data_IF_171846304956
#
_entry.id   IF_171846304956
#
_cell.length_a   1.000
_cell.length_b   1.000
_cell.length_c   1.000
_cell.angle_alpha   90.00
_cell.angle_beta   90.00
_cell.angle_gamma   90.00
#
_symmetry.space_group_name_H-M   'P 1'
#
loop_
_entity.id
_entity.type
_entity.pdbx_description
1 polymer ?
#
# COMPACT_ATOMS: atom_id res chain seq x y z
N UNK A 1 -2.70 9.81 -17.66
CA UNK A 1 -2.40 8.61 -18.13
C UNK A 1 -0.93 8.31 -17.49
N UNK A 2 -0.90 8.62 -16.07
CA UNK A 2 0.04 8.21 -15.36
C UNK A 2 0.15 6.95 -14.24
N UNK A 3 -1.88 6.93 -14.40
CA UNK A 3 -1.85 5.81 -12.78
C UNK A 3 -1.59 3.97 -13.22
N UNK A 4 -2.41 4.21 -14.40
CA UNK A 4 -2.22 2.70 -15.05
C UNK A 4 -1.43 1.88 -15.06
N UNK A 5 0.03 2.67 -14.82
CA UNK A 5 1.53 1.76 -14.93
C UNK A 5 1.63 1.42 -13.71
N UNK A 6 1.60 2.56 -12.73
CA UNK A 6 1.50 2.28 -11.24
C UNK A 6 0.75 1.21 -10.66
N UNK A 7 -0.58 1.10 -10.58
CA UNK A 7 -1.53 0.41 -10.76
C UNK A 7 -1.51 -1.44 -11.27
N UNK A 8 -0.85 -1.34 -12.39
CA UNK A 8 -0.51 -2.53 -13.03
C UNK A 8 1.05 -2.94 -12.10
N UNK A 9 2.07 -2.34 -11.98
CA UNK A 9 3.02 -2.24 -11.05
C UNK A 9 2.73 -2.87 -9.92
N UNK A 10 1.90 -2.30 -8.91
CA UNK A 10 1.63 -2.53 -7.69
C UNK A 10 0.90 -3.89 -8.00
N UNK A 11 -0.14 -4.55 -8.56
CA UNK A 11 -0.88 -5.41 -8.84
C UNK A 11 -0.07 -6.60 -9.22
N UNK A 12 1.52 -6.17 -9.98
CA UNK A 12 2.49 -7.54 -9.81
C UNK A 12 2.91 -8.00 -8.92
N UNK A 13 3.02 -7.22 -8.11
CA UNK A 13 3.81 -6.95 -6.49
C UNK A 13 3.26 -7.32 -5.41
N UNK A 14 1.74 -6.88 -5.53
CA UNK A 14 1.15 -7.07 -3.93
C UNK A 14 -0.60 -7.39 -4.92
N UNK A 15 -0.45 -8.77 -4.92
CA UNK A 15 -1.80 -9.02 -6.22
C UNK A 15 -3.17 -8.35 -4.77
N UNK A 16 -3.33 -8.23 -3.87
CA UNK A 16 -3.96 -8.59 -2.82
C UNK A 16 -4.31 -7.01 -2.72
N UNK A 17 -3.38 -6.04 -2.96
CA UNK A 17 -4.04 -5.07 -2.85
C UNK A 17 -4.89 -4.13 -3.92
N UNK A 18 -5.44 -3.54 -4.33
CA UNK A 18 -6.44 -2.83 -5.32
C UNK A 18 -6.00 -1.54 -4.53
N UNK A 19 -5.98 -0.33 -5.76
CA UNK A 19 -5.38 1.20 -5.76
C UNK A 19 -6.68 1.43 -6.23
N UNK A 20 -8.00 2.38 -6.23
CA UNK A 20 -9.35 2.73 -6.64
C UNK A 20 -8.89 4.05 -6.91
N UNK A 21 -9.31 4.67 -8.17
CA UNK A 21 -9.48 6.15 -7.95
C UNK A 21 -8.40 7.30 -9.36
N UNK A 22 -8.94 8.11 -8.92
CA UNK A 22 -8.42 9.30 -9.50
C UNK A 22 -7.48 9.90 -8.39
N UNK A 23 -5.98 10.14 -8.90
CA UNK A 23 -4.98 10.27 -7.57
C UNK A 23 -5.63 11.29 -6.61
N UNK A 24 -6.20 12.11 -6.63
CA UNK A 24 -6.91 13.38 -5.50
C UNK A 24 -7.59 12.24 -4.53
N UNK A 25 -8.30 11.43 -5.02
CA UNK A 25 -9.44 10.37 -4.55
C UNK A 25 -9.18 9.11 -4.28
N UNK A 26 -8.18 8.67 -4.54
CA UNK A 26 -7.43 7.20 -4.12
C UNK A 26 -7.35 6.38 -3.12
N UNK A 27 -8.42 5.41 -2.81
CA UNK A 27 -8.84 4.47 -1.97
C UNK A 27 -7.85 3.37 -2.19
N UNK A 28 -7.29 2.42 -1.37
CA UNK A 28 -6.45 1.69 -0.85
C UNK A 28 -7.81 0.57 -0.25
N UNK A 29 -7.83 -1.01 -0.99
CA UNK A 29 -8.45 -2.28 -0.57
C UNK A 29 -7.49 -2.65 -0.39
N UNK A 30 -7.56 -3.66 0.91
CA UNK A 30 -6.71 -4.72 1.18
C UNK A 30 -7.41 -5.89 1.82
N UNK A 31 -7.29 -6.98 2.10
CA UNK A 31 -8.05 -7.84 3.34
C UNK A 31 -9.83 -7.37 3.33
N UNK A 32 -10.00 -6.99 2.30
CA UNK A 32 -12.04 -6.21 2.64
C UNK A 32 -11.98 -5.01 3.15
N UNK A 33 -11.02 -4.59 3.87
CA UNK A 33 -10.96 -3.22 4.09
C UNK A 33 -10.62 -2.13 3.06
N UNK A 34 -11.39 -1.35 3.01
CA UNK A 34 -10.90 -0.04 2.30
C UNK A 34 -10.80 0.97 2.66
N UNK A 35 -9.50 2.07 2.96
CA UNK A 35 -8.96 3.43 3.42
C UNK A 35 -9.00 4.12 2.31
N UNK A 36 -10.30 4.85 2.77
CA UNK A 36 -10.62 6.28 1.41
C UNK A 36 -9.47 7.39 2.12
N UNK A 37 -9.13 8.06 0.82
CA UNK A 37 -8.72 8.89 0.78
C UNK A 37 -9.06 10.09 1.39
N UNK A 38 -8.89 11.27 2.77
CA UNK A 38 -9.14 11.57 3.26
C UNK A 38 -8.37 13.42 3.17
N UNK A 39 -8.47 13.79 2.05
CA UNK A 39 -7.31 14.97 1.51
C UNK A 39 -7.09 16.17 2.68
N UNK A 40 -6.26 16.28 2.91
CA UNK A 40 -5.39 16.92 4.31
C UNK A 40 -5.66 16.92 5.31
N UNK A 41 -6.14 15.84 5.66
CA UNK A 41 -6.81 15.21 7.65
C UNK A 41 -5.59 13.66 7.35
N UNK A 42 -5.83 12.81 7.28
CA UNK A 42 -5.59 11.36 6.93
C UNK A 42 -5.38 10.97 5.76
N UNK A 43 -4.24 10.43 5.35
CA UNK A 43 -3.79 9.93 4.07
C UNK A 43 -3.15 8.42 4.52
N UNK A 44 -3.70 7.41 3.73
CA UNK A 44 -3.04 6.17 3.79
C UNK A 44 -1.59 5.88 2.80
N UNK A 45 -0.54 5.19 2.78
CA UNK A 45 0.76 5.24 2.26
C UNK A 45 0.50 3.36 2.35
N UNK A 46 1.11 2.79 1.82
CA UNK A 46 1.53 1.33 1.58
C UNK A 46 3.08 1.60 1.62
N UNK A 47 3.80 0.86 2.34
CA UNK A 47 4.77 0.53 2.14
C UNK A 47 5.74 -1.08 2.53
N UNK A 48 5.72 -1.66 1.42
CA UNK A 48 6.76 -3.07 0.90
C UNK A 48 7.52 -3.30 0.54
N UNK A 49 8.24 -4.05 1.48
CA UNK A 49 9.79 -5.07 0.65
C UNK A 49 9.16 -6.48 0.38
N UNK A 50 9.93 -6.30 -1.24
CA UNK A 50 10.03 -7.35 -1.89
C UNK A 50 11.10 -7.99 -2.13
N UNK A 51 11.03 -9.25 -1.98
CA UNK A 51 12.55 -10.12 -1.61
C UNK A 51 12.09 -11.01 -3.07
N UNK A 52 12.70 -10.66 -4.11
CA UNK A 52 12.33 -11.97 -5.18
C UNK A 52 13.20 -12.91 -5.18
N UNK A 53 14.34 -13.11 -4.79
CA UNK A 53 15.13 -14.18 -4.71
C UNK A 53 16.10 -14.00 -3.61
N UNK A 54 16.56 -15.14 -2.56
CA UNK A 54 17.54 -14.96 -1.67
C UNK A 54 18.93 -14.42 -1.93
N UNK A 55 19.41 -14.09 -3.60
CA UNK A 55 20.45 -13.64 -3.68
C UNK A 55 20.40 -11.90 -4.44
N UNK A 56 18.90 -11.74 -4.41
CA UNK A 56 18.58 -10.34 -4.81
C UNK A 56 18.28 -9.36 -4.05
N UNK A 57 18.89 -7.73 -3.99
CA UNK A 57 19.06 -6.91 -3.18
C UNK A 57 17.44 -6.75 -3.14
N UNK A 58 16.83 -6.37 -1.77
CA UNK A 58 15.41 -6.22 -1.59
C UNK A 58 15.09 -4.82 -2.58
N UNK A 59 13.93 -5.34 -2.93
CA UNK A 59 13.32 -3.52 -3.57
C UNK A 59 11.92 -3.08 -2.53
N UNK A 60 12.18 -1.73 -2.34
CA UNK A 60 10.67 -1.25 -1.75
C UNK A 60 9.91 -0.58 -2.66
N UNK A 61 9.01 -0.71 -2.26
CA UNK A 61 7.43 0.00 -2.61
C UNK A 61 6.63 0.92 -1.91
N UNK A 62 6.75 2.27 -2.64
CA UNK A 62 5.88 2.98 -1.47
C UNK A 62 5.11 3.35 -2.72
N UNK A 63 3.73 3.50 -2.25
CA UNK A 63 2.21 3.48 -2.71
C UNK A 63 1.35 4.04 -1.65
N UNK A 64 1.43 5.74 -2.09
CA UNK A 64 0.44 6.47 -0.87
C UNK A 64 -0.73 7.15 -1.81
N UNK A 65 -1.50 7.50 -1.79
CA UNK A 65 -2.81 8.61 -2.01
C UNK A 65 -2.38 9.97 -2.24
N UNK A 66 -1.51 10.07 -1.41
CA UNK A 66 -0.71 11.45 -2.26
C UNK A 66 0.79 11.35 -2.32
N UNK A 67 1.52 12.26 -2.95
CA UNK A 67 2.95 12.77 -3.35
C UNK A 67 3.60 13.08 -1.60
N UNK A 68 2.65 13.64 -1.09
CA UNK A 68 3.23 14.24 0.59
C UNK A 68 3.10 12.71 1.31
N UNK A 69 2.01 11.72 1.38
CA UNK A 69 2.02 10.39 1.71
C UNK A 69 3.02 9.96 1.05
N UNK A 70 3.83 9.64 0.25
CA UNK A 70 4.74 9.13 -0.41
C UNK A 70 5.84 9.66 0.41
N UNK A 71 6.23 10.21 0.23
CA UNK A 71 7.55 11.39 0.88
C UNK A 71 7.57 11.50 2.07
N UNK A 72 6.46 11.55 2.92
CA UNK A 72 6.09 10.84 4.53
C UNK A 72 6.77 9.79 4.96
N UNK A 73 6.04 8.53 3.92
CA UNK A 73 6.68 6.96 3.93
C UNK A 73 8.09 7.01 3.74
N UNK A 74 8.62 7.46 2.99
CA UNK A 74 9.90 7.32 2.41
C UNK A 74 10.74 8.37 3.80
N UNK A 75 10.66 9.35 4.24
CA UNK A 75 11.16 9.65 5.60
C UNK A 75 11.28 8.64 6.62
N UNK A 76 10.05 7.84 7.14
CA UNK A 76 9.16 6.80 7.79
C UNK A 76 10.45 5.59 7.35
N UNK A 77 10.73 5.05 6.86
CA UNK A 77 11.91 3.76 6.01
C UNK A 77 13.13 4.64 6.43
N UNK A 78 13.33 5.40 6.10
CA UNK A 78 14.77 5.92 6.40
C UNK A 78 15.07 5.52 8.01
N UNK A 79 13.90 6.57 8.99
CA UNK A 79 14.57 6.41 10.29
C UNK A 79 13.95 5.19 10.98
N UNK A 80 13.24 4.74 10.93
CA UNK A 80 12.46 3.51 10.96
C UNK A 80 13.13 1.94 10.80
N UNK A 81 14.06 2.42 9.46
CA UNK A 81 14.29 0.71 8.91
C UNK A 81 14.85 -0.36 9.60
N UNK A 82 15.63 -0.06 10.73
CA UNK A 82 15.90 -1.19 11.61
C UNK A 82 14.86 -1.30 12.59
N UNK A 83 13.79 -0.67 12.74
CA UNK A 83 12.75 -1.39 13.80
C UNK A 83 11.53 -2.40 12.88
N UNK A 84 11.40 -1.71 11.89
CA UNK A 84 10.87 -2.73 10.72
C UNK A 84 11.73 -4.12 10.45
N UNK A 85 13.38 -4.02 10.33
CA UNK A 85 14.31 -4.75 9.95
C UNK A 85 13.41 -6.48 10.81
N UNK A 86 13.72 -5.88 12.74
CA UNK A 86 13.86 -6.05 13.52
C UNK A 86 12.08 -6.99 14.01
N UNK A 87 11.17 -6.46 13.49
CA UNK A 87 9.92 -6.74 13.45
C UNK A 87 9.56 -7.61 12.43
N UNK A 88 9.66 -7.37 10.85
CA UNK A 88 9.28 -8.22 10.61
C UNK A 88 10.60 -9.26 9.56
N UNK A 89 11.85 -9.51 10.04
CA UNK A 89 12.46 -9.78 9.24
C UNK A 89 13.37 -9.30 8.58
N UNK A 90 14.80 -9.70 8.35
CA UNK A 90 15.85 -9.03 7.38
C UNK A 90 15.76 -9.36 6.33
N UNK A 91 15.02 -10.47 6.32
CA UNK A 91 14.77 -11.53 4.81
C UNK A 91 13.65 -11.94 4.64
N UNK A 92 12.56 -11.40 5.29
CA UNK A 92 11.25 -11.48 4.75
C UNK A 92 10.54 -10.50 3.89
N UNK A 93 9.82 -10.65 3.07
CA UNK A 93 8.83 -9.36 2.51
C UNK A 93 7.91 -9.01 3.30
N UNK A 94 7.78 -7.79 3.34
CA UNK A 94 6.37 -7.49 4.39
C UNK A 94 5.98 -6.41 3.62
N UNK A 95 4.47 -5.76 4.02
CA UNK A 95 3.77 -4.94 3.54
C UNK A 95 2.94 -4.11 4.83
N UNK A 96 3.30 -2.86 4.89
CA UNK A 96 2.75 -2.63 6.10
C UNK A 96 1.69 -1.23 5.56
N UNK A 97 0.54 -1.33 6.04
CA UNK A 97 -0.10 0.41 5.78
C UNK A 97 0.30 1.39 7.18
N UNK A 98 0.31 2.54 6.41
CA UNK A 98 0.95 3.67 7.25
C UNK A 98 -0.49 4.61 7.00
N UNK A 99 -0.65 5.34 8.42
CA UNK A 99 -1.49 7.01 7.80
C UNK A 99 -0.60 7.86 8.46
N UNK A 100 -0.54 8.82 7.30
CA UNK A 100 -0.16 10.49 7.39
C UNK A 100 -1.10 11.32 7.99
N UNK A 101 -0.87 11.85 9.29
CA UNK A 101 -1.70 12.97 9.28
C UNK A 101 -0.45 13.71 9.35
N UNK A 102 -1.75 15.08 8.61
CA UNK A 102 -0.71 16.12 8.63
C UNK A 102 -1.26 16.65 9.55
N UNK A 103 -0.31 17.45 10.49
CA UNK A 103 -0.46 18.10 11.33
C UNK A 103 -0.63 19.97 10.94
N UNK A 104 -1.49 20.18 11.01
CA UNK A 104 -2.14 21.89 10.48
C UNK A 104 -1.28 22.90 11.04
N UNK A 105 -0.82 22.32 12.60
CA UNK A 105 -0.32 23.07 14.12
C UNK A 105 1.57 22.91 14.08
N UNK A 106 1.53 21.60 13.88
CA UNK A 106 3.22 21.06 14.76
C UNK A 106 3.72 20.27 13.62
N UNK A 107 4.41 20.96 12.66
CA UNK A 107 6.03 20.46 11.76
C UNK A 107 5.61 19.04 11.26
N UNK A 108 6.56 18.27 10.86
CA UNK A 108 6.69 17.33 9.78
C UNK A 108 5.29 16.16 10.19
N UNK A 109 5.05 16.03 9.08
CA UNK A 109 3.98 14.90 8.95
C UNK A 109 4.24 13.62 9.91
N UNK A 110 2.82 13.20 10.58
CA UNK A 110 2.99 12.29 11.57
C UNK A 110 3.09 11.35 11.14
N UNK A 111 3.58 9.94 10.88
CA UNK A 111 3.58 8.95 10.40
C UNK A 111 3.11 7.40 11.08
N UNK A 112 2.12 6.70 11.36
CA UNK A 112 1.62 6.28 11.97
C UNK A 112 1.59 4.59 11.63
N UNK A 113 2.11 3.16 12.13
CA UNK A 113 1.62 1.98 11.65
C UNK A 113 0.15 1.63 12.05
N UNK A 114 -0.57 1.59 10.57
CA UNK A 114 -1.91 0.86 11.22
C UNK A 114 -2.29 -0.21 11.39
N UNK A 115 -1.13 -0.81 10.43
CA UNK A 115 -1.61 -2.54 10.61
C UNK A 115 -0.65 -3.49 9.72
N UNK A 116 -0.27 -4.57 9.72
CA UNK A 116 0.77 -6.00 9.06
C UNK A 116 -0.08 -6.33 7.98
N UNK A 117 -0.50 -5.94 6.82
CA UNK A 117 -0.91 -6.71 6.18
C UNK A 117 -0.51 -7.26 5.20
N UNK A 118 0.50 -7.91 5.43
CA UNK A 118 2.10 -8.27 4.63
C UNK A 118 0.97 -10.15 3.74
N UNK A 119 0.13 -10.65 4.72
CA UNK A 119 -0.73 -11.54 4.77
C UNK A 119 -1.25 -11.50 2.91
N UNK A 120 -2.44 -10.34 3.26
CA UNK A 120 -3.45 -10.24 2.63
C UNK A 120 -2.88 -9.44 1.49
N UNK A 121 -2.45 -8.23 1.38
CA UNK A 121 -1.34 -7.96 0.42
C UNK A 121 -1.02 -8.79 -0.95
N UNK A 122 0.09 -9.72 -0.37
CA UNK A 122 0.69 -10.76 -1.18
C UNK A 122 -0.21 -12.18 -1.44
N UNK A 123 -0.97 -12.31 -0.70
CA UNK A 123 -2.21 -13.26 -1.32
C UNK A 123 -2.94 -12.45 -2.22
N UNK A 124 -3.55 -13.15 -3.72
CA UNK A 124 -4.11 -13.05 -4.47
C UNK A 124 -5.51 -12.69 -3.74
N UNK A 125 -6.29 -11.35 -4.50
CA UNK A 125 -7.66 -11.18 -3.65
C UNK A 125 -8.62 -12.13 -5.17
N UNK A 126 -9.43 -13.04 -4.46
CA UNK A 126 -10.46 -13.87 -5.54
C UNK A 126 -10.94 -12.59 -5.77
N UNK A 127 -10.54 -12.47 -7.70
CA UNK A 127 -11.32 -11.88 -9.11
C UNK A 127 -12.94 -11.69 -8.85
N UNK A 128 -13.21 -10.90 -7.98
CA UNK A 128 -14.97 -10.69 -7.99
C UNK A 128 -15.38 -11.02 -9.71
N UNK A 129 -14.59 -11.36 -10.89
CA UNK A 129 -14.71 -11.98 -12.24
C UNK A 129 -15.77 -12.64 -12.39
N UNK A 130 -16.35 -13.26 -11.46
CA UNK A 130 -17.22 -14.54 -11.79
C UNK A 130 -18.76 -14.21 -11.01
N UNK A 131 -19.08 -13.73 -11.50
CA UNK A 131 -20.62 -13.17 -11.28
C UNK A 131 -21.39 -12.79 -12.47
N UNK A 132 -20.85 -12.63 -13.87
CA UNK A 132 -21.19 -12.12 -14.77
C UNK A 132 -21.19 -13.34 -15.96
N UNK A 133 -21.57 -14.49 -16.18
CA UNK A 133 -22.10 -15.13 -16.83
C UNK A 133 -22.69 -16.82 -16.26
N UNK A 134 -24.21 -16.07 -16.07
CA UNK A 134 -25.11 -16.91 -15.65
C UNK A 134 -26.67 -16.09 -15.60
N UNK A 135 -27.18 -15.73 -16.56
CA UNK A 135 -28.14 -15.43 -16.43
C UNK A 135 -28.91 -14.27 -18.00
N UNK A 136 -29.25 -15.66 -18.96
CA UNK A 136 -30.25 -15.02 -19.79
C UNK A 136 -30.77 -16.16 -20.39
N UNK A 137 -32.04 -16.54 -20.06
CA UNK A 137 -32.59 -17.87 -20.36
C UNK A 137 -34.34 -17.21 -21.47
N UNK A 138 -34.17 -17.63 -22.42
CA UNK A 138 -35.77 -17.61 -22.41
C UNK A 138 -36.10 -16.21 -23.72
#
# INVERSE_FOLDING_TARGET
MANQRTEAHVRSVLPGVRIAGPEARTAIDVGGETYPSNTHRVEYVLLAKIVRSKRDKPAFVICGQTSIANRAAARYLGSEYQRLRTRCGVRRRFCVLLRVIESEGYGPSVVELVRDITTEAFTPRPDSSSEQNSAQPG
#
